data_IF_315698843525
#
_entry.id   IF_315698843525
#
_cell.length_a   1.000
_cell.length_b   1.000
_cell.length_c   1.000
_cell.angle_alpha   90.00
_cell.angle_beta   90.00
_cell.angle_gamma   90.00
#
_symmetry.space_group_name_H-M   'P 1'
#
loop_
_entity.id
_entity.type
_entity.pdbx_description
1 polymer ?
#
# COMPACT_ATOMS: atom_id res chain seq x y z
N UNK A 1 -2.23 -29.42 1.19
CA UNK A 1 -0.83 -28.65 0.50
C UNK A 1 0.40 -29.02 0.82
N UNK A 2 1.31 -30.08 0.60
CA UNK A 2 2.75 -30.15 0.87
C UNK A 2 3.58 -29.93 -0.43
N UNK A 3 5.00 -29.34 -0.26
CA UNK A 3 6.12 -29.34 -1.03
C UNK A 3 5.91 -27.95 -2.28
N UNK A 4 6.21 -26.90 -2.20
CA UNK A 4 6.60 -25.67 -2.50
C UNK A 4 7.85 -26.00 -1.94
N UNK A 5 8.71 -26.16 -2.28
CA UNK A 5 10.49 -25.22 -1.32
C UNK A 5 10.57 -23.54 -1.39
N UNK A 6 9.75 -22.98 -2.18
CA UNK A 6 9.84 -21.63 -2.70
C UNK A 6 8.84 -21.14 -1.92
N UNK A 7 8.14 -21.38 -0.75
CA UNK A 7 7.26 -20.85 0.12
C UNK A 7 7.37 -19.61 0.50
N UNK A 8 7.97 -18.87 0.32
CA UNK A 8 8.38 -17.43 1.13
C UNK A 8 8.02 -17.52 2.73
N UNK A 9 9.10 -17.51 3.92
CA UNK A 9 9.60 -17.02 4.92
C UNK A 9 9.15 -15.39 4.79
N UNK A 10 8.60 -14.82 3.91
CA UNK A 10 8.29 -13.51 3.93
C UNK A 10 7.28 -13.03 2.85
N UNK A 11 6.41 -11.81 3.26
CA UNK A 11 5.83 -11.41 2.27
C UNK A 11 6.44 -10.78 0.89
N UNK A 12 5.22 -10.84 -0.01
CA UNK A 12 5.87 -10.15 -1.25
C UNK A 12 5.98 -8.77 -1.37
N UNK A 13 6.80 -8.23 -2.26
CA UNK A 13 7.50 -7.32 -2.64
C UNK A 13 7.34 -7.34 -3.98
N UNK A 14 6.49 -5.68 -4.22
CA UNK A 14 6.00 -5.75 -5.76
C UNK A 14 6.20 -4.46 -6.12
N UNK A 15 6.75 -4.26 -6.76
CA UNK A 15 7.18 -3.07 -7.68
C UNK A 15 6.52 -2.66 -9.05
N UNK A 16 5.68 -1.79 -9.19
CA UNK A 16 4.60 -1.80 -10.47
C UNK A 16 4.99 -0.46 -10.98
N UNK A 17 6.17 0.46 -10.53
CA UNK A 17 6.79 1.98 -10.33
C UNK A 17 6.85 2.16 -12.14
N UNK A 18 6.41 3.07 -12.64
CA UNK A 18 6.74 3.66 -13.80
C UNK A 18 5.75 2.97 -14.77
N UNK A 19 4.89 2.49 -14.50
CA UNK A 19 4.04 1.83 -15.71
C UNK A 19 2.63 2.68 -15.94
N UNK A 20 1.69 1.99 -16.26
CA UNK A 20 0.28 2.63 -17.00
C UNK A 20 -0.86 1.90 -16.06
N UNK A 21 -0.72 1.65 -14.95
CA UNK A 21 -2.11 1.06 -14.18
C UNK A 21 -2.87 1.90 -13.64
N UNK A 22 -4.26 1.59 -14.22
CA UNK A 22 -5.00 2.05 -13.17
C UNK A 22 -5.29 1.70 -12.01
N UNK A 23 -6.48 2.20 -11.01
CA UNK A 23 -6.89 1.55 -9.85
C UNK A 23 -7.45 0.48 -10.17
N UNK A 24 -8.55 -0.08 -11.05
CA UNK A 24 -8.45 -1.16 -11.17
C UNK A 24 -7.96 -2.03 -11.65
N UNK A 25 -6.80 -1.76 -12.11
CA UNK A 25 -5.50 -3.11 -12.43
C UNK A 25 -4.79 -3.51 -11.47
N UNK A 26 -4.40 -2.13 -10.21
CA UNK A 26 -3.92 -2.49 -9.06
C UNK A 26 -5.08 -2.94 -7.65
N UNK A 27 -6.40 -2.64 -8.43
CA UNK A 27 -7.13 -3.58 -6.97
C UNK A 27 -7.44 -4.96 -7.78
N UNK A 28 -7.30 -5.17 -8.84
CA UNK A 28 -7.18 -6.58 -9.34
C UNK A 28 -6.12 -7.45 -9.03
N UNK A 29 -4.97 -6.78 -8.96
CA UNK A 29 -3.79 -7.52 -8.33
C UNK A 29 -4.01 -7.64 -6.29
N UNK A 30 -4.25 -6.60 -5.60
CA UNK A 30 -4.53 -7.11 -4.40
C UNK A 30 -5.46 -8.26 -4.12
N UNK A 31 -7.08 -8.34 -5.18
CA UNK A 31 -7.68 -9.23 -4.94
C UNK A 31 -7.12 -10.75 -5.27
N UNK A 32 -6.27 -10.84 -6.13
CA UNK A 32 -5.35 -11.89 -6.64
C UNK A 32 -4.22 -12.58 -5.68
N UNK A 33 -3.98 -11.51 -4.92
CA UNK A 33 -2.73 -11.51 -3.40
C UNK A 33 -3.58 -12.08 -2.34
N UNK A 34 -5.03 -11.92 -1.88
CA UNK A 34 -5.73 -12.15 -1.13
C UNK A 34 -6.31 -13.40 -1.13
N UNK A 35 -6.49 -14.03 -2.29
CA UNK A 35 -7.52 -14.73 -2.88
C UNK A 35 -6.45 -16.43 -3.08
N UNK A 36 -5.35 -15.72 -3.22
CA UNK A 36 -3.88 -16.93 -2.81
C UNK A 36 -3.09 -17.04 -1.13
N UNK A 37 -3.83 -15.98 -0.86
CA UNK A 37 -3.07 -15.58 0.96
C UNK A 37 -1.31 -15.27 1.11
N UNK A 38 -1.66 -14.72 -0.10
CA UNK A 38 0.02 -13.97 -0.67
C UNK A 38 0.30 -12.64 0.27
N UNK A 39 0.90 -12.78 1.63
CA UNK A 39 0.68 -11.19 1.97
C UNK A 39 1.68 -10.67 1.60
N UNK A 40 1.24 -9.17 1.29
CA UNK A 40 2.01 -8.18 0.42
C UNK A 40 3.05 -7.03 1.53
N UNK A 41 3.93 -7.13 1.45
CA UNK A 41 5.08 -6.37 2.89
C UNK A 41 5.22 -4.87 2.16
N UNK A 42 5.64 -4.92 1.28
CA UNK A 42 5.72 -3.74 0.07
C UNK A 42 4.91 -3.73 -1.21
N UNK A 43 4.29 -2.25 -1.60
CA UNK A 43 3.79 -1.95 -2.37
C UNK A 43 4.41 -0.89 -3.30
N UNK A 44 4.92 -0.96 -4.39
CA UNK A 44 5.35 0.60 -4.99
C UNK A 44 4.51 0.56 -5.89
N UNK A 45 4.11 1.59 -6.39
CA UNK A 45 3.31 1.90 -7.66
C UNK A 45 3.65 3.40 -8.18
N UNK A 46 4.81 4.17 -8.30
CA UNK A 46 5.10 5.47 -8.05
C UNK A 46 4.60 5.42 -9.57
N UNK A 47 4.56 6.88 -9.95
CA UNK A 47 3.98 7.34 -11.76
C UNK A 47 3.18 6.20 -12.01
N UNK A 48 1.89 6.14 -12.07
CA UNK A 48 0.70 5.61 -12.43
C UNK A 48 -0.46 6.24 -12.59
N UNK A 49 -1.17 5.21 -12.94
CA UNK A 49 -2.73 6.45 -13.15
C UNK A 49 -3.74 5.88 -12.12
N UNK A 50 -3.08 5.81 -11.00
CA UNK A 50 -4.38 5.59 -9.10
C UNK A 50 -5.18 6.96 -9.18
N UNK A 51 -6.17 6.72 -8.50
CA UNK A 51 -6.99 7.97 -7.95
C UNK A 51 -7.12 7.52 -6.64
N UNK A 52 -8.19 8.40 -5.98
CA UNK A 52 -8.09 7.69 -4.55
C UNK A 52 -9.47 6.65 -4.17
N UNK A 53 -9.97 6.10 -5.85
CA UNK A 53 -10.40 4.58 -5.26
C UNK A 53 -9.19 3.20 -4.99
N UNK A 54 -7.99 3.70 -5.05
CA UNK A 54 -6.96 2.76 -4.52
C UNK A 54 -6.91 2.35 -3.08
N UNK A 55 -7.25 3.94 -2.40
CA UNK A 55 -7.30 3.91 -1.12
C UNK A 55 -7.91 3.04 -0.71
N UNK A 56 -9.04 2.90 -0.66
CA UNK A 56 -9.89 1.96 -0.15
C UNK A 56 -9.64 0.36 0.10
N UNK A 57 -9.14 -0.38 -1.27
CA UNK A 57 -8.20 -1.50 -1.50
C UNK A 57 -7.09 -1.43 -0.68
N UNK A 58 -6.09 0.07 -0.24
CA UNK A 58 -5.07 -0.53 0.69
C UNK A 58 -5.50 -0.47 1.67
N UNK A 59 -6.46 0.33 2.14
CA UNK A 59 -7.29 0.56 3.61
C UNK A 59 -7.68 -1.06 4.38
N UNK A 60 -8.55 -1.44 3.47
CA UNK A 60 -8.44 -3.39 3.35
C UNK A 60 -7.77 -3.94 3.63
N UNK A 61 -6.24 -3.36 2.64
CA UNK A 61 -5.75 -4.17 3.00
C UNK A 61 -4.52 -4.43 4.32
N UNK A 62 -4.29 -2.61 4.74
CA UNK A 62 -3.86 -2.93 6.13
C UNK A 62 -4.70 -3.17 7.16
N UNK A 63 -6.06 -3.35 7.05
CA UNK A 63 -6.88 -4.27 8.04
C UNK A 63 -6.89 -5.86 7.98
N UNK A 64 -6.72 -5.97 7.06
CA UNK A 64 -6.55 -7.93 6.92
C UNK A 64 -5.55 -8.38 6.75
N UNK A 65 -4.08 -7.91 6.28
CA UNK A 65 -2.57 -8.68 6.75
C UNK A 65 -2.91 -9.22 8.30
N UNK A 66 -2.25 -10.75 7.65
CA UNK A 66 -1.67 -11.55 9.39
C UNK A 66 -0.94 -9.98 10.05
N UNK A 67 -0.71 -10.44 11.20
CA UNK A 67 0.13 -9.71 12.23
C UNK A 67 1.47 -9.90 11.91
N UNK A 68 1.81 -10.94 11.34
CA UNK A 68 3.30 -11.74 11.09
C UNK A 68 4.08 -10.72 9.58
N UNK A 69 2.87 -10.23 8.78
CA UNK A 69 3.45 -9.93 7.51
C UNK A 69 2.51 -8.49 7.84
N UNK A 70 2.23 -7.27 8.28
CA UNK A 70 2.13 -5.97 8.14
C UNK A 70 3.08 -5.30 7.14
N UNK A 71 2.24 -4.82 6.45
CA UNK A 71 2.65 -3.72 5.33
C UNK A 71 3.96 -2.87 5.98
N UNK A 72 4.68 -2.66 5.26
CA UNK A 72 5.79 -1.70 5.29
C UNK A 72 6.13 -1.03 4.87
N UNK A 73 5.82 -1.08 3.41
CA UNK A 73 6.42 -0.17 2.71
C UNK A 73 5.56 0.09 1.69
N UNK A 74 4.53 1.65 1.48
CA UNK A 74 3.63 2.26 0.22
C UNK A 74 4.56 3.37 -0.35
N UNK A 75 4.28 3.11 -1.61
CA UNK A 75 4.99 4.26 -2.55
C UNK A 75 3.98 4.40 -3.53
N UNK A 76 3.18 5.52 -3.40
CA UNK A 76 2.18 5.62 -4.46
C UNK A 76 2.11 7.17 -4.36
N UNK A 77 3.39 8.05 -5.01
CA UNK A 77 3.89 9.00 -5.33
C UNK A 77 3.43 9.38 -6.70
N UNK A 78 3.57 10.60 -7.03
CA UNK A 78 3.10 10.93 -8.25
C UNK A 78 1.95 10.21 -9.00
N UNK A 79 0.85 10.26 -8.62
CA UNK A 79 -0.13 9.50 -8.39
C UNK A 79 -1.91 10.99 -8.77
N UNK A 80 -2.40 10.41 -8.89
CA UNK A 80 -3.93 11.15 -9.18
C UNK A 80 -4.44 11.15 -7.57
N UNK A 81 -3.91 10.28 -6.42
CA UNK A 81 -4.55 10.16 -4.90
C UNK A 81 -4.63 12.44 -4.42
N UNK A 82 -5.89 12.26 -4.07
CA UNK A 82 -5.71 13.70 -3.34
C UNK A 82 -5.63 13.62 -2.03
N UNK A 83 -5.63 15.04 -1.38
CA UNK A 83 -5.54 15.24 -0.16
C UNK A 83 -6.32 14.35 0.89
N UNK A 84 -7.74 14.02 0.29
CA UNK A 84 -8.54 13.47 1.50
C UNK A 84 -8.53 11.74 1.27
N UNK A 85 -7.88 10.98 0.10
CA UNK A 85 -7.15 9.92 0.03
C UNK A 85 -5.95 9.73 0.78
N UNK A 86 -5.27 10.70 0.57
CA UNK A 86 -3.75 10.84 1.73
C UNK A 86 -4.51 10.57 3.09
N UNK A 87 -5.26 11.61 3.34
CA UNK A 87 -5.09 11.23 5.11
C UNK A 87 -6.24 10.38 5.27
N UNK A 88 -7.28 9.82 4.54
CA UNK A 88 -7.67 8.23 4.62
C UNK A 88 -6.87 7.49 5.02
N UNK A 89 -6.04 7.17 4.12
CA UNK A 89 -4.47 6.31 3.80
C UNK A 89 -4.20 6.64 5.63
N UNK A 90 -3.42 7.63 6.14
CA UNK A 90 -2.61 8.10 7.20
C UNK A 90 -3.60 7.63 8.25
N UNK A 91 -4.87 8.30 7.96
CA UNK A 91 -5.44 7.71 9.52
C UNK A 91 -5.77 5.89 9.65
N UNK A 92 -6.08 5.40 8.46
CA UNK A 92 -6.30 3.98 8.66
C UNK A 92 -4.88 3.09 9.06
N UNK A 93 -3.64 3.72 8.18
CA UNK A 93 -2.64 3.17 9.17
C UNK A 93 -2.47 3.35 10.89
N UNK A 94 -2.50 4.39 11.27
CA UNK A 94 -2.60 5.10 12.50
C UNK A 94 -3.61 4.00 13.56
N UNK A 95 -4.71 3.45 13.16
CA UNK A 95 -5.62 2.73 13.33
C UNK A 95 -6.09 1.06 13.09
N UNK A 96 -5.11 0.53 12.10
CA UNK A 96 -5.10 -0.80 12.09
C UNK A 96 -4.25 -1.66 13.31
N UNK A 97 -3.64 -1.41 14.14
CA UNK A 97 -3.03 -1.94 15.03
C UNK A 97 -1.88 -2.30 14.41
N UNK A 98 -1.46 -2.33 13.26
CA UNK A 98 -0.12 -3.16 12.75
C UNK A 98 1.05 -1.75 13.67
N UNK A 99 0.36 -1.10 13.32
CA UNK A 99 1.90 0.16 13.84
C UNK A 99 1.48 0.74 15.08
N UNK A 100 2.79 1.34 16.24
CA UNK A 100 3.71 1.10 15.98
C UNK A 100 4.26 -0.36 16.11
N UNK A 101 5.18 -0.84 15.61
CA UNK A 101 5.93 -2.24 14.79
C UNK A 101 6.25 -2.46 16.41
N UNK A 102 5.96 -3.13 17.82
CA UNK A 102 6.91 -3.58 18.74
C UNK A 102 7.77 -4.26 18.48
N UNK A 103 7.64 -5.72 17.46
CA UNK A 103 8.48 -6.76 17.44
C UNK A 103 9.39 -6.68 16.65
N UNK A 104 9.05 -5.45 15.24
CA UNK A 104 10.20 -5.35 14.51
C UNK A 104 11.17 -4.17 14.21
N UNK A 105 10.19 -3.19 15.50
CA UNK A 105 10.51 -1.64 15.74
C UNK A 105 11.03 -1.12 14.23
N UNK A 106 10.52 -1.58 12.93
CA UNK A 106 10.69 -1.16 11.60
C UNK A 106 8.53 0.04 11.31
N UNK A 107 9.39 1.29 10.93
CA UNK A 107 8.12 2.21 11.01
C UNK A 107 6.77 1.36 9.63
N UNK A 108 6.20 1.97 9.43
CA UNK A 108 5.44 1.72 7.52
C UNK A 108 6.12 3.26 7.04
N UNK A 109 6.86 2.88 6.22
CA UNK A 109 7.71 3.86 5.10
C UNK A 109 5.98 4.25 4.21
N UNK A 110 5.74 5.40 4.11
CA UNK A 110 4.64 5.93 3.33
C UNK A 110 5.09 7.23 2.71
N UNK A 111 5.08 7.06 1.48
CA UNK A 111 5.49 7.63 0.45
C UNK A 111 4.64 8.47 -0.28
N UNK A 112 4.02 9.35 -0.30
CA UNK A 112 3.20 10.50 -1.60
C UNK A 112 3.09 11.38 -1.80
N UNK A 113 4.27 11.98 -2.37
CA UNK A 113 4.70 13.49 -2.70
C UNK A 113 4.27 13.12 -4.15
N UNK A 114 3.81 14.68 -4.96
CA UNK A 114 3.19 15.24 -5.95
C UNK A 114 2.14 14.10 -6.55
N UNK A 115 1.13 14.36 -5.62
CA UNK A 115 0.13 13.89 -5.68
C UNK A 115 -1.32 14.79 -6.36
N UNK A 116 -2.10 14.36 -6.96
CA UNK A 116 -2.99 15.27 -7.84
C UNK A 116 -4.01 15.86 -6.93
N UNK A 117 -3.94 17.47 -6.41
CA UNK A 117 -4.18 18.27 -5.48
C UNK A 117 -2.86 18.89 -4.86
N UNK A 118 -2.82 19.87 -5.50
CA UNK A 118 -1.75 21.46 -4.55
C UNK A 118 -2.03 21.11 -3.41
N UNK A 119 -1.43 20.71 -2.70
CA UNK A 119 -1.01 21.45 -1.19
C UNK A 119 -0.31 22.97 -2.00
N UNK A 120 -0.98 23.69 -2.08
CA UNK A 120 -0.49 24.93 -2.23
C UNK A 120 0.45 25.36 -0.78
N UNK A 121 0.99 25.62 -1.00
CA UNK A 121 1.93 25.80 0.22
C UNK A 121 1.34 27.07 1.08
N UNK A 122 0.76 27.14 1.94
CA UNK A 122 0.19 27.62 3.02
C UNK A 122 1.07 29.10 2.86
N UNK A 123 2.06 28.91 2.62
CA UNK A 123 3.33 30.51 2.51
C UNK A 123 3.17 30.75 1.19
N UNK A 124 2.71 30.65 -0.15
CA UNK A 124 2.99 31.33 -1.34
C UNK A 124 1.72 32.25 -1.64
#
# INVERSE_FOLDING_TARGET
VQNFPYVRKSGAYVDLSDNQIGTEGLDKLFRVLRDHRVPCVVMKAYRNGLDDGIVDTIIEYLYTQPEAFPMHGIHISHNNITDKGAFRLIRAAAQCGHYPRLTSRLPLWLRLEAMCGCIENPHK
#
